data_IF_546295285895
#
_entry.id   IF_546295285895
#
_cell.length_a   1.000
_cell.length_b   1.000
_cell.length_c   1.000
_cell.angle_alpha   90.00
_cell.angle_beta   90.00
_cell.angle_gamma   90.00
#
_symmetry.space_group_name_H-M   'P 1'
#
loop_
_entity.id
_entity.type
_entity.pdbx_description
1 polymer ?
#
# COMPACT_ATOMS: atom_id res chain seq x y z
N UNK A 1 12.07 14.01 -13.42
CA UNK A 1 11.52 15.38 -12.74
C UNK A 1 11.25 14.32 -11.30
N UNK A 2 10.88 15.00 -10.67
CA UNK A 2 10.44 14.49 -8.68
C UNK A 2 9.19 14.63 -8.68
N UNK A 3 8.84 13.47 -8.29
CA UNK A 3 6.94 13.80 -7.77
C UNK A 3 6.89 14.48 -6.23
N UNK A 4 7.51 15.29 -5.97
CA UNK A 4 7.94 16.15 -4.53
C UNK A 4 6.85 16.90 -4.32
N UNK A 5 5.65 16.92 -4.79
CA UNK A 5 4.19 16.93 -3.86
C UNK A 5 3.23 16.29 -4.54
N UNK A 6 3.45 14.78 -4.26
CA UNK A 6 2.27 14.01 -4.48
C UNK A 6 2.08 13.26 -3.13
N UNK A 7 0.61 13.36 -3.23
CA UNK A 7 0.37 13.52 -1.36
C UNK A 7 -0.51 12.28 -1.73
N UNK A 8 -1.20 11.99 -3.11
CA UNK A 8 -1.57 10.51 -3.14
C UNK A 8 -1.09 9.33 -4.50
N UNK A 9 -0.65 8.32 -4.29
CA UNK A 9 -0.03 7.46 -5.14
C UNK A 9 -1.28 6.24 -5.44
N UNK A 10 -1.78 6.33 -6.62
CA UNK A 10 -2.57 5.14 -7.04
C UNK A 10 -1.88 4.05 -7.61
N UNK A 11 -1.56 2.49 -6.81
CA UNK A 11 -0.95 1.58 -7.70
C UNK A 11 -1.98 0.48 -7.84
N UNK A 12 -3.38 0.64 -7.15
CA UNK A 12 -4.03 -0.90 -7.40
C UNK A 12 -4.04 -1.37 -8.41
N UNK A 13 -4.67 -2.61 -8.24
CA UNK A 13 -4.86 -3.75 -9.40
C UNK A 13 -2.98 -3.88 -9.73
N UNK A 14 -2.09 -3.25 -9.77
CA UNK A 14 -0.81 -4.08 -10.15
C UNK A 14 -0.26 -5.29 -10.09
N UNK A 15 -1.20 -6.18 -10.42
CA UNK A 15 -0.94 -7.55 -9.95
C UNK A 15 0.57 -8.07 -10.19
N UNK A 16 1.17 -7.56 -11.20
CA UNK A 16 2.72 -8.09 -11.70
C UNK A 16 3.64 -6.96 -10.93
N UNK A 17 3.48 -6.39 -10.44
CA UNK A 17 4.32 -5.39 -9.57
C UNK A 17 4.74 -6.14 -8.52
N UNK A 18 6.38 -6.49 -8.38
CA UNK A 18 6.93 -7.52 -7.92
C UNK A 18 7.71 -7.21 -6.25
N UNK A 19 8.16 -5.33 -6.59
CA UNK A 19 8.74 -4.60 -5.92
C UNK A 19 8.83 -3.18 -5.94
N UNK A 20 8.86 -2.40 -4.57
CA UNK A 20 8.68 -0.92 -5.44
C UNK A 20 9.93 -0.22 -5.65
N UNK A 21 10.21 1.00 -6.44
CA UNK A 21 11.36 1.26 -6.61
C UNK A 21 11.92 2.05 -5.40
N UNK A 22 13.87 2.06 -4.85
CA UNK A 22 14.19 2.29 -4.20
C UNK A 22 13.49 4.03 -4.06
N UNK A 23 13.64 4.72 -5.25
CA UNK A 23 13.46 6.29 -4.73
C UNK A 23 11.62 6.28 -4.54
N UNK A 24 11.04 5.25 -3.85
CA UNK A 24 9.75 5.45 -3.17
C UNK A 24 10.23 6.57 -1.96
N UNK A 25 10.96 6.32 -1.33
CA UNK A 25 11.60 7.06 -0.60
C UNK A 25 11.47 8.92 -0.43
N UNK A 26 11.39 9.24 -1.83
CA UNK A 26 11.87 10.37 -2.38
C UNK A 26 9.93 11.50 -2.36
N UNK A 27 9.23 10.24 -2.48
CA UNK A 27 8.06 11.10 -2.08
C UNK A 27 7.32 11.83 -1.10
N UNK A 28 8.45 12.76 -0.62
CA UNK A 28 8.32 13.00 0.54
C UNK A 28 7.27 14.20 0.98
N UNK A 29 5.74 13.94 0.19
CA UNK A 29 4.60 14.63 0.93
C UNK A 29 3.60 13.82 0.97
N UNK A 30 4.00 12.37 0.43
CA UNK A 30 2.64 11.00 0.16
C UNK A 30 2.19 11.07 1.39
N UNK A 31 0.96 11.23 1.40
CA UNK A 31 -0.27 10.99 3.07
C UNK A 31 -1.00 9.92 2.32
N UNK A 32 -0.99 9.39 1.69
CA UNK A 32 -1.78 8.18 0.83
C UNK A 32 -1.41 7.25 -0.41
N UNK A 33 -1.75 6.02 0.52
CA UNK A 33 -0.97 5.06 -0.93
C UNK A 33 -1.70 4.08 -0.90
N UNK A 34 -2.71 4.12 -1.95
CA UNK A 34 -3.54 2.90 -2.49
C UNK A 34 -2.84 1.64 -3.20
N UNK A 35 -2.72 0.29 -2.47
CA UNK A 35 -1.95 -0.68 -3.43
C UNK A 35 -3.30 -1.90 -3.10
N UNK A 36 -4.85 -1.30 -3.06
CA UNK A 36 -5.52 -2.56 -3.25
C UNK A 36 -5.26 -3.78 -4.17
N UNK A 37 -5.27 -5.04 -4.32
CA UNK A 37 -5.48 -6.12 -5.76
C UNK A 37 -3.82 -6.00 -6.05
N UNK A 38 -2.44 -5.44 -4.91
CA UNK A 38 -1.37 -5.70 -5.39
C UNK A 38 -0.39 -6.65 -4.89
N UNK A 39 -1.29 -8.39 -5.42
CA UNK A 39 -0.72 -9.47 -4.85
C UNK A 39 0.71 -9.88 -5.22
N UNK A 40 0.92 -9.57 -6.52
CA UNK A 40 2.17 -9.75 -6.95
C UNK A 40 3.77 -8.98 -5.86
N UNK A 41 3.07 -7.99 -5.45
CA UNK A 41 4.02 -7.70 -4.83
C UNK A 41 4.63 -8.31 -3.10
N UNK A 42 6.19 -8.52 -3.57
CA UNK A 42 6.92 -9.20 -2.76
C UNK A 42 7.11 -9.01 -1.14
N UNK A 43 7.16 -7.76 -1.24
CA UNK A 43 7.52 -6.97 -0.04
C UNK A 43 7.21 -5.50 0.42
N UNK A 44 6.41 -5.18 1.37
CA UNK A 44 6.72 -3.45 1.28
C UNK A 44 7.79 -3.20 1.68
N UNK A 45 7.97 -1.46 0.95
CA UNK A 45 9.72 -0.80 1.41
C UNK A 45 9.48 -0.67 2.95
N UNK A 46 11.06 -1.16 3.44
CA UNK A 46 11.43 -0.63 5.06
C UNK A 46 11.73 0.43 5.29
N UNK A 47 11.67 1.27 4.15
CA UNK A 47 11.94 2.53 4.56
C UNK A 47 10.78 3.14 3.66
N UNK A 48 9.58 3.50 4.83
CA UNK A 48 8.14 4.45 4.24
C UNK A 48 8.56 6.02 4.70
N UNK A 49 8.55 6.72 4.37
CA UNK A 49 8.57 8.70 4.77
C UNK A 49 7.42 8.61 5.50
N UNK A 50 7.87 9.38 6.74
CA UNK A 50 7.14 9.91 7.61
C UNK A 50 5.72 10.36 7.38
N UNK A 51 6.11 11.18 6.23
CA UNK A 51 4.16 11.71 5.88
C UNK A 51 3.13 10.34 5.86
N UNK A 52 3.39 9.63 5.74
CA UNK A 52 2.26 8.48 5.16
C UNK A 52 1.24 7.96 6.21
N UNK A 53 0.02 8.92 5.86
CA UNK A 53 -0.85 8.83 7.13
C UNK A 53 -1.80 7.53 6.85
N UNK A 54 -1.76 7.19 5.71
CA UNK A 54 -3.32 5.94 4.91
C UNK A 54 -2.14 5.07 4.09
N UNK A 55 -2.67 3.99 4.41
CA UNK A 55 -2.68 3.10 3.61
C UNK A 55 -3.92 1.95 3.08
N UNK A 56 -4.58 1.61 2.17
CA UNK A 56 -5.67 1.23 0.90
C UNK A 56 -4.74 -0.15 0.78
N UNK A 57 -5.53 -1.16 1.27
CA UNK A 57 -5.06 -2.86 0.91
C UNK A 57 -6.40 -3.85 0.67
N UNK A 58 -6.11 -4.51 -0.29
CA UNK A 58 -7.34 -5.79 -0.18
C UNK A 58 -7.49 -6.46 1.52
N UNK A 59 -8.56 -7.34 1.53
CA UNK A 59 -8.24 -7.81 2.57
C UNK A 59 -7.33 -9.33 2.27
N UNK A 60 -6.02 -9.14 2.79
CA UNK A 60 -5.10 -9.56 2.61
C UNK A 60 -4.18 -9.60 4.13
N UNK A 61 -4.03 -11.14 5.08
CA UNK A 61 -3.28 -11.58 5.90
C UNK A 61 -1.45 -10.58 5.62
N UNK A 62 -1.26 -10.87 4.41
CA UNK A 62 -0.03 -10.69 4.36
C UNK A 62 -0.08 -8.95 4.10
N UNK A 63 -0.79 -8.36 3.69
CA UNK A 63 -0.29 -7.09 3.15
C UNK A 63 -0.74 -6.39 4.18
N UNK A 64 -1.65 -6.94 5.37
CA UNK A 64 -2.67 -6.34 6.85
C UNK A 64 -0.31 -6.37 7.65
N UNK A 65 -0.64 -7.68 7.80
CA UNK A 65 0.72 -7.90 9.13
C UNK A 65 2.21 -7.16 8.49
N UNK A 66 2.18 -6.94 7.39
CA UNK A 66 3.44 -6.15 6.82
C UNK A 66 2.85 -4.88 7.42
N UNK A 67 2.17 -4.04 6.89
CA UNK A 67 1.99 -2.44 7.41
C UNK A 67 1.46 -2.87 8.85
N UNK A 68 0.98 -3.42 9.74
CA UNK A 68 0.97 -3.53 10.95
C UNK A 68 2.21 -3.71 11.64
N UNK A 69 3.17 -4.40 11.15
CA UNK A 69 4.50 -4.39 11.42
C UNK A 69 5.49 -2.90 11.25
N UNK A 70 4.97 -1.93 10.28
CA UNK A 70 5.99 -0.97 9.75
C UNK A 70 4.83 -0.04 10.96
N UNK A 71 3.09 0.10 10.90
CA UNK A 71 2.83 0.84 12.35
C UNK A 71 3.43 1.02 13.51
N UNK A 72 3.47 -0.06 13.94
CA UNK A 72 4.04 -0.66 15.39
C UNK A 72 5.14 -0.16 15.23
N UNK A 73 6.11 0.07 14.60
CA UNK A 73 7.71 -0.05 14.50
C UNK A 73 8.22 1.66 14.28
N UNK A 74 7.35 2.15 13.38
CA UNK A 74 7.91 3.66 12.42
C UNK A 74 6.69 4.14 12.47
N UNK A 75 5.80 4.06 12.01
CA UNK A 75 4.74 4.68 11.53
C UNK A 75 3.03 5.02 12.10
N UNK A 76 3.35 5.51 13.80
CA UNK A 76 2.53 4.62 14.91
C UNK A 76 1.18 5.71 14.62
N UNK A 77 0.87 6.54 13.62
CA UNK A 77 -0.39 7.58 13.60
C UNK A 77 -0.61 6.78 12.14
N UNK A 78 -0.01 5.87 11.23
CA UNK A 78 -0.68 5.38 9.89
C UNK A 78 -2.25 4.34 10.08
N UNK A 79 -2.86 5.22 9.37
CA UNK A 79 -4.28 4.48 9.12
C UNK A 79 -3.97 3.05 8.14
N UNK A 80 -4.65 1.44 8.44
CA UNK A 80 -4.43 1.07 7.76
C UNK A 80 -6.33 0.66 7.28
N UNK A 81 -6.33 1.00 5.96
CA UNK A 81 -7.86 0.94 5.51
C UNK A 81 -8.30 -0.45 4.62
N UNK A 82 -8.62 -1.44 5.36
CA UNK A 82 -8.49 -2.63 4.33
C UNK A 82 -9.98 -2.66 4.00
N UNK A 83 -10.05 -2.93 2.52
CA UNK A 83 -11.27 -3.24 2.11
C UNK A 83 -11.68 -4.77 1.10
N UNK A 84 -12.19 -5.21 1.02
CA UNK A 84 -13.24 -6.38 0.29
C UNK A 84 -12.49 -6.46 -0.99
N UNK A 85 -11.78 -7.55 -1.94
CA UNK A 85 -11.39 -7.81 -3.04
C UNK A 85 -12.15 -7.17 -4.42
N UNK A 86 -12.27 -6.55 -4.87
CA UNK A 86 -13.39 -5.55 -5.54
C UNK A 86 -13.47 -6.53 -7.03
N UNK A 87 -12.82 -7.78 -7.50
CA UNK A 87 -13.04 -8.28 -8.18
C UNK A 87 -13.40 -9.97 -7.97
N UNK A 88 -13.69 -10.19 -6.38
CA UNK A 88 -14.32 -11.36 -6.00
C UNK A 88 -15.23 -12.07 -6.34
N UNK A 89 -15.12 -13.02 -6.84
CA UNK A 89 -15.72 -14.18 -7.96
C UNK A 89 -17.43 -14.49 -7.43
N UNK A 90 -17.53 -14.04 -6.06
CA UNK A 90 -18.74 -14.72 -5.31
C UNK A 90 -20.40 -14.06 -6.18
N UNK A 91 -20.18 -13.94 -7.02
CA UNK A 91 -21.30 -13.27 -7.74
C UNK A 91 -21.27 -14.89 -8.90
N UNK A 92 -20.21 -15.57 -9.38
CA UNK A 92 -20.24 -16.61 -10.03
C UNK A 92 -21.25 -17.62 -9.40
N UNK A 93 -21.14 -17.91 -7.84
CA UNK A 93 -21.21 -19.26 -7.37
C UNK A 93 -22.76 -19.39 -7.38
N UNK A 94 -23.76 -18.78 -7.48
CA UNK A 94 -25.24 -18.36 -7.83
C UNK A 94 -25.51 -19.58 -8.99
#
# INVERSE_FOLDING_TARGET
>A
CKLGQLEYLDISLCRCLQDLPSEFDQLSNLETLDMRECSGLKKVPTVIQSSLKRVVISDSDKEYEAWSSIKASTLHNLTIDVVPEIFSLAWLDD
#
